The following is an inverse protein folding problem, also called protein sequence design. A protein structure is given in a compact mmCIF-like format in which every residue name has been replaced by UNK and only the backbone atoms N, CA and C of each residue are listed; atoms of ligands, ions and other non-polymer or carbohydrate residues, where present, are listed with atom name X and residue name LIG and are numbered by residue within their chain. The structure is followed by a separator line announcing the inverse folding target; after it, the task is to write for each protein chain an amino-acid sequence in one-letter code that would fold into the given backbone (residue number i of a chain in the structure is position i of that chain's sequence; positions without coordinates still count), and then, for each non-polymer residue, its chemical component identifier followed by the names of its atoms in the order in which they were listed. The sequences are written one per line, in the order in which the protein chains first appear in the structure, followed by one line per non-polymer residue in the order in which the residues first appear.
data_IF_292021306924
#
_entry.id   IF_292021306924
#
_cell.length_a   1.000
_cell.length_b   1.000
_cell.length_c   1.000
_cell.angle_alpha   90.00
_cell.angle_beta   90.00
_cell.angle_gamma   90.00
#
_symmetry.space_group_name_H-M   'P 1'
#
loop_
_entity.id
_entity.type
_entity.pdbx_description
1 polymer ?
#
# COMPACT_ATOMS: atom_id res chain seq x y z
N UNK A 1 87.58 12.50 -14.82
CA UNK A 1 87.27 12.86 -16.25
C UNK A 1 86.38 11.88 -16.77
N UNK A 2 85.01 11.72 -16.85
CA UNK A 2 84.17 10.96 -17.32
C UNK A 2 82.81 11.13 -16.43
N UNK A 3 82.33 12.12 -17.52
CA UNK A 3 80.68 11.99 -16.75
C UNK A 3 79.75 11.02 -17.32
N UNK A 4 78.84 10.58 -16.38
CA UNK A 4 78.02 9.41 -16.59
C UNK A 4 76.48 10.02 -16.40
N UNK A 5 75.71 10.38 -17.80
CA UNK A 5 74.32 10.74 -17.63
C UNK A 5 73.55 9.71 -17.40
N UNK A 6 72.70 9.69 -16.27
CA UNK A 6 71.78 8.48 -15.78
C UNK A 6 70.56 9.16 -16.52
N UNK A 7 69.87 8.41 -17.47
CA UNK A 7 68.67 8.54 -18.26
C UNK A 7 67.17 8.31 -17.44
N UNK A 8 66.72 9.01 -16.77
CA UNK A 8 65.38 8.43 -16.16
C UNK A 8 64.22 8.10 -17.24
N UNK A 9 63.55 7.03 -17.84
CA UNK A 9 62.44 6.82 -18.33
C UNK A 9 61.39 7.73 -17.91
N UNK A 10 60.71 8.09 -18.81
CA UNK A 10 59.45 9.22 -18.59
C UNK A 10 58.30 8.29 -18.29
N UNK A 11 57.58 8.96 -17.24
CA UNK A 11 56.15 8.34 -16.66
C UNK A 11 55.45 8.12 -17.77
N UNK A 12 54.45 7.08 -17.77
CA UNK A 12 53.60 6.90 -18.41
C UNK A 12 52.32 7.52 -18.30
N UNK A 13 52.07 8.54 -19.02
CA UNK A 13 50.60 9.26 -18.31
C UNK A 13 49.58 8.36 -18.86
N UNK A 14 48.99 7.32 -17.57
CA UNK A 14 47.49 6.44 -17.94
C UNK A 14 46.33 7.38 -18.22
N UNK A 15 45.89 7.43 -19.20
CA UNK A 15 44.92 7.65 -20.54
C UNK A 15 43.41 7.26 -19.42
N UNK A 16 42.85 8.26 -17.89
CA UNK A 16 41.90 8.44 -17.86
C UNK A 16 41.01 7.94 -19.04
N UNK A 17 40.49 6.43 -18.98
CA UNK A 17 38.84 6.01 -19.58
C UNK A 17 37.66 7.06 -18.93
N UNK A 18 37.26 7.77 -19.62
CA UNK A 18 36.22 8.54 -19.23
C UNK A 18 34.85 7.45 -18.95
N UNK A 19 34.13 8.19 -17.45
CA UNK A 19 33.48 7.16 -16.93
C UNK A 19 31.82 7.51 -17.89
N UNK A 20 31.22 6.28 -18.53
CA UNK A 20 30.17 6.50 -19.15
C UNK A 20 29.15 7.09 -18.68
N UNK A 21 28.87 8.26 -18.97
CA UNK A 21 28.14 9.10 -18.80
C UNK A 21 26.48 8.60 -18.53
N UNK A 22 26.06 8.96 -17.33
CA UNK A 22 24.49 8.40 -16.91
C UNK A 22 23.72 8.89 -17.30
N UNK A 23 22.48 8.12 -18.05
CA UNK A 23 21.74 8.36 -18.99
C UNK A 23 20.83 9.07 -18.12
N UNK A 24 19.99 10.15 -18.72
CA UNK A 24 19.22 11.31 -17.92
C UNK A 24 18.04 10.39 -17.45
N UNK A 25 17.45 10.74 -16.40
CA UNK A 25 16.70 9.51 -15.59
C UNK A 25 14.77 9.64 -17.00
N UNK A 26 14.27 8.67 -17.53
CA UNK A 26 13.19 8.80 -18.08
C UNK A 26 11.97 9.89 -17.40
N UNK A 27 11.62 10.76 -18.13
CA UNK A 27 10.29 11.43 -17.77
C UNK A 27 9.45 11.10 -16.75
N UNK A 28 8.95 11.89 -15.74
CA UNK A 28 7.83 11.33 -14.88
C UNK A 28 6.48 10.93 -15.78
N UNK A 29 5.66 9.82 -15.36
CA UNK A 29 3.99 9.93 -16.00
C UNK A 29 3.56 11.20 -14.87
N UNK A 30 2.63 11.26 -15.43
CA UNK A 30 1.38 11.93 -14.82
C UNK A 30 0.57 11.41 -14.64
N UNK A 31 -0.61 11.98 -13.88
CA UNK A 31 -1.92 11.25 -13.79
C UNK A 31 -3.20 12.42 -14.49
N UNK A 32 -4.13 12.33 -14.59
CA UNK A 32 -4.86 12.64 -15.26
C UNK A 32 -5.67 13.93 -14.73
N UNK A 33 -5.00 13.58 -13.73
CA UNK A 33 -5.74 15.19 -12.31
C UNK A 33 -4.18 15.62 -12.37
N UNK A 34 -3.07 15.75 -12.86
CA UNK A 34 -1.98 16.42 -12.13
C UNK A 34 -2.23 17.77 -12.67
N UNK A 35 -2.50 18.24 -14.00
CA UNK A 35 -2.97 19.81 -13.99
C UNK A 35 -3.90 20.51 -12.79
N UNK A 36 -4.80 19.43 -12.69
CA UNK A 36 -6.14 20.08 -10.98
C UNK A 36 -4.86 20.20 -9.78
N UNK A 37 -4.13 19.35 -9.83
CA UNK A 37 -2.91 19.36 -8.52
C UNK A 37 -1.93 20.68 -8.58
N UNK A 38 -1.93 20.95 -9.78
CA UNK A 38 -0.85 22.14 -10.01
C UNK A 38 -1.80 23.42 -9.64
N UNK A 39 -2.77 23.70 -10.45
CA UNK A 39 -3.78 24.41 -10.14
C UNK A 39 -4.20 24.72 -8.70
N UNK A 40 -3.93 23.54 -8.18
CA UNK A 40 -4.70 23.78 -6.32
C UNK A 40 -2.89 24.45 -5.98
N UNK A 41 -1.88 24.55 -6.81
CA UNK A 41 -0.65 24.80 -5.55
C UNK A 41 -0.08 23.74 -4.61
N UNK A 42 -0.50 22.40 -5.35
CA UNK A 42 0.29 21.16 -4.83
C UNK A 42 2.01 20.87 -5.04
N UNK A 43 2.71 20.80 -4.06
CA UNK A 43 3.87 20.91 -4.05
C UNK A 43 4.28 19.01 -4.72
N UNK A 44 4.70 18.97 -6.29
CA UNK A 44 5.01 18.11 -6.66
C UNK A 44 5.92 17.06 -6.32
N UNK A 45 6.41 16.26 -6.45
CA UNK A 45 7.22 14.86 -6.58
C UNK A 45 7.20 13.72 -7.03
N UNK A 46 8.55 13.55 -7.56
CA UNK A 46 8.77 11.97 -8.41
C UNK A 46 8.46 11.15 -6.82
N UNK A 47 6.98 10.23 -7.21
CA UNK A 47 6.60 9.33 -6.18
C UNK A 47 6.52 7.79 -7.77
N UNK A 48 6.86 6.50 -6.98
CA UNK A 48 6.71 5.36 -8.29
C UNK A 48 6.68 5.65 -9.93
N UNK A 49 7.61 6.58 -10.45
CA UNK A 49 7.41 6.98 -11.26
C UNK A 49 6.65 7.76 -12.12
N UNK A 50 6.18 8.68 -11.36
CA UNK A 50 5.03 9.75 -11.68
C UNK A 50 5.52 11.11 -10.58
N UNK A 51 4.84 12.15 -11.12
CA UNK A 51 5.07 13.47 -10.79
C UNK A 51 3.63 13.51 -9.62
N UNK A 52 3.77 13.57 -8.45
CA UNK A 52 2.61 13.18 -7.67
C UNK A 52 2.70 14.51 -6.35
N UNK A 53 1.27 15.08 -5.73
CA UNK A 53 1.19 15.56 -5.02
C UNK A 53 1.78 15.48 -3.71
N UNK A 54 2.73 15.86 -2.97
CA UNK A 54 3.13 15.38 -1.56
C UNK A 54 2.19 16.24 -0.57
N UNK A 55 2.27 17.64 -0.56
CA UNK A 55 0.83 18.57 0.38
C UNK A 55 0.58 19.07 -0.54
N UNK A 56 -0.62 20.04 -0.08
CA UNK A 56 -1.37 20.93 -0.34
C UNK A 56 -0.81 22.20 0.54
N UNK A 57 -0.95 23.21 -0.05
CA UNK A 57 -0.74 24.59 0.55
C UNK A 57 -0.84 24.53 2.07
N UNK A 58 -2.00 23.82 2.49
CA UNK A 58 -2.34 23.57 3.89
C UNK A 58 -1.51 23.04 4.74
N UNK A 59 -0.49 21.72 3.94
CA UNK A 59 0.59 21.33 4.55
C UNK A 59 -0.22 19.62 5.32
N UNK A 60 0.95 18.41 5.04
CA UNK A 60 0.58 17.30 5.89
C UNK A 60 -0.17 17.42 7.15
N UNK A 61 0.12 18.02 8.14
CA UNK A 61 -0.24 17.84 9.16
C UNK A 61 -2.01 17.90 9.40
N UNK A 62 -2.47 19.43 8.72
CA UNK A 62 -3.95 19.63 8.27
C UNK A 62 -4.40 18.85 7.58
N UNK A 63 -3.90 18.26 6.56
CA UNK A 63 -4.48 17.33 5.71
C UNK A 63 -4.66 15.77 5.89
N UNK A 64 -3.61 16.12 7.00
CA UNK A 64 -3.94 14.23 7.77
C UNK A 64 -5.30 14.60 9.27
N UNK A 65 -5.37 15.79 9.92
CA UNK A 65 -6.26 16.17 10.39
C UNK A 65 -7.47 16.24 9.88
N UNK A 66 -7.71 16.85 8.71
CA UNK A 66 -8.95 17.18 7.68
C UNK A 66 -9.49 15.68 7.29
N UNK A 67 -8.57 14.39 7.20
CA UNK A 67 -8.91 13.22 6.72
C UNK A 67 -9.68 12.54 8.33
N UNK A 68 -8.83 12.54 9.04
CA UNK A 68 -9.71 12.02 10.48
C UNK A 68 -11.04 12.81 11.27
N UNK A 69 -11.42 14.57 10.86
CA UNK A 69 -12.47 15.20 11.20
C UNK A 69 -13.28 15.11 10.04
N UNK A 70 -13.00 14.72 8.88
CA UNK A 70 -14.08 15.62 8.13
C UNK A 70 -13.88 14.57 6.69
N UNK A 71 -13.46 15.09 5.88
CA UNK A 71 -13.33 14.23 4.06
C UNK A 71 -11.98 14.44 3.36
N UNK A 72 -11.00 13.79 3.43
CA UNK A 72 -9.57 13.95 2.27
C UNK A 72 -10.03 13.38 1.01
N UNK A 73 -10.13 13.78 -0.03
CA UNK A 73 -9.98 13.59 -1.00
C UNK A 73 -8.28 13.04 -2.11
N UNK A 74 -8.30 11.94 -2.00
CA UNK A 74 -6.59 11.26 -3.07
C UNK A 74 -6.84 11.46 -4.13
N UNK A 75 -5.75 11.57 -5.14
CA UNK A 75 -5.53 10.57 -6.55
C UNK A 75 -4.62 9.61 -5.76
N UNK A 76 -5.03 8.32 -6.43
CA UNK A 76 -4.01 7.24 -6.61
C UNK A 76 -4.43 6.64 -7.34
N UNK A 77 -4.41 8.02 -8.64
CA UNK A 77 -4.23 7.25 -9.96
C UNK A 77 -3.36 6.45 -10.66
N UNK A 78 -2.25 7.15 -10.01
CA UNK A 78 -1.11 5.93 -10.47
C UNK A 78 -0.94 4.60 -9.99
N UNK A 79 -1.96 4.12 -8.98
CA UNK A 79 -2.06 2.55 -8.56
C UNK A 79 -2.10 1.81 -10.08
N UNK A 80 -1.92 0.62 -10.27
CA UNK A 80 -2.39 -0.11 -11.63
C UNK A 80 -3.13 -0.69 -10.99
N UNK A 81 -4.58 -0.76 -12.56
CA UNK A 81 -6.02 -1.56 -12.39
C UNK A 81 -5.42 -2.74 -13.17
N UNK A 82 -6.72 -3.61 -13.22
CA UNK A 82 -6.72 -4.46 -14.25
C UNK A 82 -8.21 -5.24 -13.86
N UNK A 83 -8.29 -6.40 -14.85
CA UNK A 83 -9.65 -6.97 -14.97
C UNK A 83 -9.15 -8.69 -15.12
N UNK A 84 -9.05 -9.41 -14.39
CA UNK A 84 -9.10 -10.80 -14.86
C UNK A 84 -10.36 -11.10 -14.96
N UNK A 85 -10.25 -12.13 -16.03
CA UNK A 85 -11.37 -12.42 -17.04
C UNK A 85 -11.43 -13.94 -17.10
N UNK A 86 -12.62 -14.61 -17.13
CA UNK A 86 -12.45 -16.04 -17.18
C UNK A 86 -13.89 -16.40 -17.81
N UNK A 87 -14.26 -17.51 -17.93
CA UNK A 87 -15.58 -17.80 -18.15
C UNK A 87 -16.55 -17.75 -16.91
N UNK A 88 -16.07 -18.04 -15.51
CA UNK A 88 -16.87 -18.15 -14.79
C UNK A 88 -15.81 -17.61 -13.25
N UNK A 89 -16.52 -17.15 -12.25
CA UNK A 89 -15.85 -17.05 -11.33
C UNK A 89 -14.85 -18.34 -10.47
N UNK A 90 -15.22 -19.28 -10.51
CA UNK A 90 -14.68 -20.29 -10.18
C UNK A 90 -13.00 -21.20 -11.09
N UNK A 91 -13.02 -20.61 -12.31
CA UNK A 91 -11.84 -20.74 -12.94
C UNK A 91 -11.16 -19.00 -12.56
N UNK A 92 -11.96 -18.02 -12.66
CA UNK A 92 -10.97 -16.82 -12.07
C UNK A 92 -10.25 -17.23 -10.50
N UNK A 93 -11.03 -17.44 -10.08
CA UNK A 93 -10.61 -17.71 -8.69
C UNK A 93 -9.47 -18.63 -8.44
N UNK A 94 -9.60 -19.76 -9.37
CA UNK A 94 -8.39 -20.92 -9.10
C UNK A 94 -7.39 -20.37 -10.14
N UNK A 95 -7.62 -19.29 -11.27
CA UNK A 95 -6.66 -18.89 -11.68
C UNK A 95 -5.62 -17.96 -10.78
N UNK A 96 -5.56 -17.23 -10.46
CA UNK A 96 -6.08 -16.16 -9.18
C UNK A 96 -5.26 -17.06 -7.40
N UNK A 97 -5.86 -17.59 -7.05
CA UNK A 97 -5.90 -18.88 -6.13
C UNK A 97 -4.14 -19.47 -6.45
N UNK A 98 -3.51 -19.55 -7.51
CA UNK A 98 -2.29 -20.30 -7.69
C UNK A 98 -1.12 -19.31 -7.47
N UNK A 99 -1.57 -18.46 -7.55
CA UNK A 99 -0.41 -17.34 -7.19
C UNK A 99 -0.79 -16.25 -5.92
N UNK A 100 -1.88 -16.15 -5.02
CA UNK A 100 -2.31 -15.54 -3.64
C UNK A 100 -2.72 -16.40 -2.99
N UNK A 101 -2.21 -16.46 -1.61
CA UNK A 101 -2.36 -17.35 -0.61
C UNK A 101 -4.19 -16.62 0.11
N UNK A 102 -4.73 -16.13 -0.70
CA UNK A 102 -6.25 -15.44 0.14
C UNK A 102 -7.43 -16.26 -0.77
N UNK A 103 -8.26 -16.80 0.15
CA UNK A 103 -9.77 -17.94 -0.42
C UNK A 103 -10.18 -16.64 -1.26
N UNK A 104 -9.50 -16.68 -3.09
CA UNK A 104 -10.59 -16.41 -3.76
C UNK A 104 -11.75 -16.77 -4.51
N UNK A 105 -12.02 -17.86 -3.78
CA UNK A 105 -13.10 -18.88 -4.22
C UNK A 105 -14.56 -18.93 -3.72
N UNK A 106 -14.37 -18.65 -1.89
CA UNK A 106 -15.10 -18.28 -1.55
C UNK A 106 -15.82 -16.46 -1.02
N UNK A 107 -14.59 -16.33 -2.06
CA UNK A 107 -15.51 -14.37 -2.48
C UNK A 107 -16.49 -13.96 -2.54
N UNK A 108 -17.35 -13.82 -1.43
CA UNK A 108 -18.72 -13.17 -2.30
C UNK A 108 -19.24 -12.21 -3.46
N UNK A 109 -20.48 -12.35 -4.25
CA UNK A 109 -20.15 -11.52 -5.08
C UNK A 109 -20.67 -9.91 -4.23
N UNK A 110 -19.80 -8.88 -4.92
CA UNK A 110 -19.64 -7.34 -4.38
C UNK A 110 -18.63 -7.42 -3.33
N UNK A 111 -17.97 -8.00 -3.19
CA UNK A 111 -16.95 -8.52 -1.86
C UNK A 111 -15.42 -7.89 -2.33
N UNK A 112 -14.75 -7.64 -1.89
CA UNK A 112 -13.02 -7.49 -2.13
C UNK A 112 -12.29 -8.10 -0.54
N UNK A 113 -11.31 -8.05 -1.28
CA UNK A 113 -10.31 -8.78 -0.27
C UNK A 113 -9.19 -8.44 -0.47
N UNK A 114 -8.40 -7.91 0.15
CA UNK A 114 -6.95 -8.19 0.49
C UNK A 114 -5.81 -9.41 0.67
N UNK A 115 -4.86 -9.04 -0.09
CA UNK A 115 -4.06 -10.45 -0.63
C UNK A 115 -2.47 -10.20 -0.64
N UNK A 116 -1.54 -10.94 -1.35
CA UNK A 116 -0.12 -11.07 -1.90
C UNK A 116 0.15 -11.82 -2.93
N UNK A 117 0.20 -11.18 -3.82
CA UNK A 117 1.72 -11.92 -4.89
C UNK A 117 2.71 -12.30 -4.16
N UNK A 118 2.85 -13.70 -3.95
CA UNK A 118 4.03 -14.35 -3.54
C UNK A 118 5.04 -14.98 -4.56
N UNK A 119 6.00 -15.25 -4.09
CA UNK A 119 7.10 -15.71 -4.88
C UNK A 119 7.60 -17.11 -4.45
N UNK A 120 8.22 -18.07 -5.03
CA UNK A 120 8.55 -19.74 -4.48
C UNK A 120 8.81 -19.35 -2.99
N UNK A 121 9.60 -18.57 -2.62
CA UNK A 121 10.03 -18.94 -0.63
C UNK A 121 8.99 -18.45 -0.55
N UNK A 122 8.00 -17.97 -1.01
CA UNK A 122 6.98 -17.45 0.40
C UNK A 122 7.01 -15.68 0.50
N UNK A 123 7.87 -15.24 0.02
CA UNK A 123 8.13 -14.25 0.28
C UNK A 123 6.84 -12.91 -0.85
N UNK A 124 6.65 -11.87 -0.41
CA UNK A 124 5.74 -10.67 -0.86
C UNK A 124 6.15 -10.27 -2.17
N UNK A 125 5.45 -10.34 -3.22
CA UNK A 125 6.41 -9.92 -4.62
C UNK A 125 5.19 -8.26 -4.51
N UNK A 126 4.06 -8.18 -4.55
CA UNK A 126 3.23 -7.37 -4.12
C UNK A 126 1.86 -7.39 -3.38
N UNK A 127 1.82 -6.63 -2.62
CA UNK A 127 0.09 -6.28 -2.34
C UNK A 127 -1.22 -5.94 -2.89
N UNK A 128 -2.26 -6.46 -3.03
CA UNK A 128 -2.94 -6.32 -3.75
C UNK A 128 -4.88 -6.34 -3.27
N UNK A 129 -5.36 -5.66 -3.71
CA UNK A 129 -6.68 -5.59 -3.79
C UNK A 129 -7.68 -6.65 -4.65
N UNK A 130 -8.49 -7.59 -4.21
CA UNK A 130 -8.97 -8.28 -5.47
C UNK A 130 -10.71 -7.78 -4.90
N UNK A 131 -11.52 -7.77 -6.67
CA UNK A 131 -13.14 -7.70 -5.71
C UNK A 131 -13.80 -8.59 -7.08
N UNK A 132 -14.35 -9.02 -6.49
CA UNK A 132 -15.67 -9.99 -6.91
C UNK A 132 -16.96 -8.86 -7.13
N UNK A 133 -17.16 -8.77 -8.80
CA UNK A 133 -18.04 -8.17 -9.35
C UNK A 133 -19.68 -8.56 -8.60
N UNK A 134 -20.56 -7.83 -8.06
CA UNK A 134 -21.97 -8.17 -8.03
C UNK A 134 -23.04 -8.48 -8.94
N UNK A 135 -22.49 -7.61 -10.11
CA UNK A 135 -23.11 -8.15 -11.31
C UNK A 135 -23.04 -9.80 -12.06
N UNK A 136 -24.07 -10.51 -12.04
CA UNK A 136 -24.32 -11.65 -12.69
C UNK A 136 -23.56 -11.66 -13.90
N UNK A 137 -24.18 -10.74 -14.66
CA UNK A 137 -23.69 -10.87 -16.21
C UNK A 137 -21.71 -10.87 -16.06
N UNK A 138 -21.40 -10.86 -14.92
CA UNK A 138 -19.67 -10.02 -14.67
C UNK A 138 -19.18 -11.51 -13.98
N UNK A 139 -19.79 -12.83 -13.74
CA UNK A 139 -19.44 -13.40 -12.81
C UNK A 139 -17.92 -14.24 -12.86
N UNK A 140 -17.79 -14.04 -14.31
CA UNK A 140 -15.91 -14.53 -14.49
C UNK A 140 -15.23 -13.41 -14.37
N UNK A 141 -15.39 -12.16 -13.63
CA UNK A 141 -14.74 -11.03 -13.73
C UNK A 141 -14.26 -10.70 -12.04
N UNK A 142 -12.99 -10.99 -11.80
CA UNK A 142 -12.29 -9.82 -10.55
C UNK A 142 -11.61 -9.01 -10.84
N UNK A 143 -11.62 -7.57 -10.74
CA UNK A 143 -10.85 -6.34 -10.74
C UNK A 143 -9.78 -6.35 -9.66
N UNK A 144 -8.57 -6.23 -9.91
CA UNK A 144 -7.28 -6.00 -9.25
C UNK A 144 -6.93 -4.67 -9.20
N UNK A 145 -6.30 -4.22 -7.84
CA UNK A 145 -5.47 -2.74 -7.84
C UNK A 145 -4.61 -3.22 -6.95
N UNK A 146 -3.11 -2.91 -7.72
CA UNK A 146 -1.86 -2.96 -7.46
C UNK A 146 -1.56 -1.98 -7.32
N UNK A 147 0.02 -2.09 -6.23
CA UNK A 147 0.87 -0.58 -6.01
C UNK A 147 1.68 -0.39 -7.39
N UNK A 148 1.50 0.80 -7.32
CA UNK A 148 2.02 1.88 -8.84
C UNK A 148 3.21 1.26 -9.05
N UNK A 149 4.59 1.22 -7.97
CA UNK A 149 6.10 0.82 -8.37
C UNK A 149 6.09 -0.93 -9.03
N UNK A 150 4.77 -1.56 -8.36
CA UNK A 150 5.16 -3.07 -9.38
C UNK A 150 3.91 -3.43 -10.04
N UNK A 151 3.67 -2.69 -10.42
CA UNK A 151 2.20 -2.59 -11.58
C UNK A 151 2.48 -3.57 -12.74
N UNK A 152 3.48 -2.75 -13.38
CA UNK A 152 4.03 -3.70 -14.55
C UNK A 152 4.34 -4.85 -14.47
N UNK A 153 5.19 -5.14 -13.55
CA UNK A 153 5.79 -6.61 -13.08
C UNK A 153 5.15 -7.54 -12.57
N UNK A 154 3.60 -6.80 -11.75
CA UNK A 154 2.47 -7.62 -11.27
C UNK A 154 1.92 -8.04 -12.04
N UNK A 155 1.69 -7.16 -13.22
CA UNK A 155 0.61 -7.64 -14.63
C UNK A 155 1.61 -8.82 -15.76
N UNK A 156 2.61 -8.60 -15.53
CA UNK A 156 3.34 -9.42 -16.51
C UNK A 156 3.43 -10.86 -15.48
N UNK A 157 3.71 -10.85 -14.64
CA UNK A 157 3.91 -12.06 -13.86
C UNK A 157 2.69 -12.88 -13.71
N UNK A 158 1.43 -12.08 -13.11
CA UNK A 158 0.15 -12.51 -13.58
C UNK A 158 -0.31 -13.45 -14.63
N UNK A 159 0.42 -12.61 -15.84
CA UNK A 159 -0.62 -12.91 -17.17
C UNK A 159 0.46 -14.00 -17.75
N UNK A 160 1.69 -14.17 -17.37
CA UNK A 160 2.66 -15.37 -17.29
C UNK A 160 2.06 -16.78 -17.43
N UNK A 161 1.15 -16.59 -15.89
CA UNK A 161 0.74 -17.47 -15.25
C UNK A 161 -0.36 -18.18 -15.27
N UNK A 162 -1.33 -17.49 -15.99
CA UNK A 162 -2.89 -17.64 -16.44
C UNK A 162 -3.05 -18.68 -16.97
N UNK A 163 -4.18 -19.97 -17.01
CA UNK A 163 -3.99 -21.14 -17.86
C UNK A 163 -5.48 -20.64 -18.84
N UNK A 164 -5.17 -21.19 -19.84
CA UNK A 164 -6.05 -21.07 -21.31
C UNK A 164 -7.45 -20.76 -20.87
N UNK A 165 -8.00 -19.87 -21.79
CA UNK A 165 -9.36 -19.38 -21.35
C UNK A 165 -9.48 -18.56 -20.19
N UNK A 166 -8.16 -18.00 -19.71
CA UNK A 166 -8.38 -17.13 -18.41
C UNK A 166 -7.55 -15.47 -19.01
N UNK A 167 -7.23 -14.41 -19.02
CA UNK A 167 -6.87 -13.32 -19.90
C UNK A 167 -7.00 -12.26 -18.46
N UNK A 168 -5.78 -11.36 -18.53
CA UNK A 168 -5.67 -10.22 -17.85
C UNK A 168 -5.53 -9.22 -18.79
N UNK A 169 -6.41 -7.74 -18.35
CA UNK A 169 -7.65 -6.65 -19.14
C UNK A 169 -6.69 -5.72 -18.03
N UNK A 170 -5.27 -5.30 -18.45
CA UNK A 170 -5.18 -3.56 -18.24
C UNK A 170 -6.17 -2.87 -18.26
N UNK A 171 -6.58 -1.92 -17.37
CA UNK A 171 -7.32 -0.48 -17.28
C UNK A 171 -6.76 0.47 -17.15
N UNK A 172 -5.43 0.55 -18.21
CA UNK A 172 -5.05 1.79 -17.94
C UNK A 172 -5.87 3.34 -18.81
N UNK A 173 -6.74 2.68 -19.37
CA UNK A 173 -7.89 4.39 -19.18
C UNK A 173 -8.37 4.35 -17.95
N UNK A 174 -8.24 4.21 -16.81
CA UNK A 174 -9.08 4.21 -15.65
C UNK A 174 -8.19 5.51 -14.90
N UNK A 175 -8.67 6.39 -14.18
CA UNK A 175 -8.29 6.76 -13.02
C UNK A 175 -8.92 5.94 -11.78
N UNK A 176 -8.60 6.43 -10.22
CA UNK A 176 -8.62 6.15 -9.09
C UNK A 176 -8.76 7.48 -7.95
N UNK A 177 -9.61 7.55 -7.57
CA UNK A 177 -9.77 8.42 -6.52
C UNK A 177 -10.04 7.71 -5.40
N UNK A 178 -10.09 8.27 -4.05
CA UNK A 178 -10.22 7.83 -2.70
C UNK A 178 -10.55 9.04 -1.87
N UNK A 179 -11.98 8.85 -1.16
CA UNK A 179 -12.40 10.16 -0.81
C UNK A 179 -12.58 9.22 0.97
N UNK A 180 -12.09 9.92 1.70
CA UNK A 180 -11.56 9.10 3.63
C UNK A 180 -12.02 9.99 4.12
N UNK A 181 -12.41 9.80 5.41
CA UNK A 181 -12.98 10.15 6.40
C UNK A 181 -14.42 10.01 7.14
N UNK A 182 -14.67 10.47 8.15
CA UNK A 182 -15.99 10.62 8.81
C UNK A 182 -17.60 11.13 7.95
N UNK A 183 -17.04 11.79 7.22
CA UNK A 183 -18.29 12.55 6.53
C UNK A 183 -18.17 11.85 4.95
N UNK A 184 -17.00 10.90 4.48
CA UNK A 184 -17.29 10.14 3.40
C UNK A 184 -18.20 9.72 2.89
N UNK A 185 -19.19 8.92 3.95
CA UNK A 185 -20.07 8.34 2.81
C UNK A 185 -21.32 8.76 2.99
N UNK A 186 -21.66 10.18 3.86
CA UNK A 186 -22.63 11.26 3.66
C UNK A 186 -22.22 11.79 2.21
N UNK A 187 -21.17 12.37 2.32
CA UNK A 187 -20.77 13.36 0.61
C UNK A 187 -20.75 12.38 -0.57
N UNK A 188 -20.53 11.21 -0.45
CA UNK A 188 -20.60 10.48 -1.61
C UNK A 188 -21.82 9.67 -1.63
N UNK A 189 -22.69 9.25 -0.93
CA UNK A 189 -24.13 9.03 -0.91
C UNK A 189 -25.04 10.24 -2.18
N UNK A 190 -24.41 11.45 -2.10
CA UNK A 190 -25.24 12.74 -2.89
C UNK A 190 -25.17 13.07 -3.91
N UNK A 191 -23.60 11.83 -4.60
CA UNK A 191 -23.84 11.60 -6.31
C UNK A 191 -23.92 10.14 -6.54
N UNK A 192 -23.55 8.85 -5.60
CA UNK A 192 -23.87 7.39 -5.70
C UNK A 192 -24.80 6.74 -4.63
N UNK A 193 -25.93 6.34 -5.00
CA UNK A 193 -26.94 6.01 -4.89
C UNK A 193 -26.45 4.85 -3.95
N UNK A 194 -26.75 4.70 -2.98
CA UNK A 194 -26.95 3.06 -1.86
C UNK A 194 -25.16 3.21 -1.69
N UNK A 195 -24.97 4.33 -1.94
CA UNK A 195 -22.85 4.08 -1.49
C UNK A 195 -23.13 4.36 0.33
N UNK A 196 -24.02 4.79 0.77
CA UNK A 196 -23.90 4.94 2.77
C UNK A 196 -24.44 3.08 3.39
N UNK A 197 -25.00 2.09 2.25
CA UNK A 197 -25.41 1.09 3.37
C UNK A 197 -24.59 0.11 2.72
N UNK A 198 -22.99 0.18 2.01
CA UNK A 198 -22.16 -0.49 1.94
C UNK A 198 -21.47 -0.88 3.19
N UNK A 199 -21.37 -1.90 2.95
CA UNK A 199 -20.30 -2.98 4.15
C UNK A 199 -18.73 -2.17 3.98
N UNK A 200 -17.80 -2.13 4.90
CA UNK A 200 -16.85 -2.15 4.48
C UNK A 200 -16.07 -3.13 3.50
N UNK A 201 -15.47 -3.47 2.98
CA UNK A 201 -14.57 -4.47 2.32
C UNK A 201 -15.73 -4.74 0.81
N UNK A 202 -17.02 -4.21 0.94
CA UNK A 202 -17.45 -4.48 -0.42
C UNK A 202 -17.51 -3.35 -1.61
N UNK A 203 -17.75 -3.81 -2.78
CA UNK A 203 -17.90 -2.85 -4.01
C UNK A 203 -18.98 -3.01 -4.90
N UNK A 204 -19.54 -2.09 -5.47
CA UNK A 204 -20.58 -2.07 -7.00
C UNK A 204 -20.00 -1.39 -8.09
N UNK A 205 -20.51 -1.86 -9.00
CA UNK A 205 -20.39 -1.00 -10.45
C UNK A 205 -22.02 0.20 -10.29
N UNK A 206 -21.58 1.55 -10.29
CA UNK A 206 -22.66 2.58 -9.61
C UNK A 206 -22.44 3.51 -10.95
N UNK A 207 -23.04 4.48 -10.99
CA UNK A 207 -22.51 6.14 -11.21
C UNK A 207 -22.45 7.39 -10.42
N UNK A 208 -21.70 7.87 -10.47
CA UNK A 208 -21.32 9.03 -10.02
C UNK A 208 -22.34 10.51 -10.89
N UNK A 209 -23.15 10.98 -10.11
CA UNK A 209 -23.90 11.64 -11.36
C UNK A 209 -24.28 11.55 -12.39
N UNK A 210 -24.56 10.00 -12.82
CA UNK A 210 -24.72 9.46 -14.11
C UNK A 210 -23.37 8.95 -15.19
N UNK A 211 -22.29 9.04 -14.39
CA UNK A 211 -21.25 8.66 -14.88
C UNK A 211 -20.78 7.25 -14.30
N UNK A 212 -20.46 6.37 -14.81
CA UNK A 212 -20.10 4.87 -15.06
C UNK A 212 -19.06 4.78 -13.87
N UNK A 213 -19.15 4.52 -12.57
CA UNK A 213 -17.82 3.94 -11.95
C UNK A 213 -17.76 2.72 -11.05
N UNK A 214 -16.76 1.91 -10.78
CA UNK A 214 -16.94 1.03 -9.58
C UNK A 214 -16.54 1.76 -8.22
N UNK A 215 -17.23 1.69 -7.20
CA UNK A 215 -16.86 2.38 -5.97
C UNK A 215 -16.53 0.79 -4.94
N UNK A 216 -15.78 1.31 -4.65
CA UNK A 216 -15.69 -0.10 -2.97
C UNK A 216 -15.61 1.07 -1.70
N UNK A 217 -15.99 0.26 -0.42
CA UNK A 217 -15.83 0.74 0.66
C UNK A 217 -14.32 0.38 0.92
N UNK A 218 -13.42 1.00 1.11
CA UNK A 218 -12.31 0.36 1.50
C UNK A 218 -11.61 1.66 1.48
N UNK A 219 -10.19 1.76 1.52
CA UNK A 219 -8.83 2.73 1.71
C UNK A 219 -7.82 2.39 2.36
N UNK A 220 -6.86 3.22 2.55
CA UNK A 220 -5.11 3.07 3.03
C UNK A 220 -5.31 4.46 4.20
N UNK A 221 -6.37 4.59 5.47
CA UNK A 221 -5.99 5.84 6.38
C UNK A 221 -6.58 5.47 7.75
N UNK A 222 -7.18 4.12 7.45
CA UNK A 222 -7.87 3.72 8.59
C UNK A 222 -9.46 4.44 9.07
N UNK A 223 -9.69 5.13 8.52
CA UNK A 223 -11.20 5.77 8.16
C UNK A 223 -11.90 5.25 7.54
N UNK A 224 -13.42 5.03 7.78
CA UNK A 224 -14.24 5.36 6.94
C UNK A 224 -14.09 5.33 5.20
N UNK A 225 -14.29 5.29 4.43
CA UNK A 225 -14.25 5.76 3.10
C UNK A 225 -14.10 4.85 1.92
N UNK A 226 -14.31 5.32 0.51
CA UNK A 226 -14.39 4.67 -0.80
C UNK A 226 -13.39 5.35 -1.55
N UNK A 227 -12.73 4.27 -2.18
CA UNK A 227 -12.11 4.15 -3.58
C UNK A 227 -13.10 4.09 -5.02
N UNK A 228 -12.95 5.14 -5.48
CA UNK A 228 -13.64 5.34 -6.90
C UNK A 228 -13.14 5.31 -8.46
N UNK A 229 -12.95 4.21 -8.64
CA UNK A 229 -12.52 3.88 -10.28
C UNK A 229 -13.56 4.45 -11.27
N UNK A 230 -13.08 5.43 -12.33
CA UNK A 230 -13.75 6.13 -13.64
C UNK A 230 -12.57 5.96 -14.56
N UNK A 231 -13.47 5.96 -15.44
CA UNK A 231 -12.65 6.33 -17.17
C UNK A 231 -12.08 7.74 -16.86
N UNK A 232 -10.00 7.90 -17.21
CA UNK A 232 -9.77 8.42 -17.06
C UNK A 232 -9.91 9.97 -17.13
N UNK A 233 -10.88 10.05 -18.26
CA UNK A 233 -11.64 11.00 -19.56
C UNK A 233 -12.52 11.77 -18.00
N UNK A 234 -13.01 10.92 -17.76
CA UNK A 234 -14.22 11.66 -16.31
C UNK A 234 -13.75 12.11 -15.14
N UNK A 235 -12.58 11.84 -15.11
CA UNK A 235 -12.02 12.30 -13.32
C UNK A 235 -12.41 13.73 -13.15
N UNK A 236 -11.46 14.52 -13.67
CA UNK A 236 -11.45 15.75 -13.31
C UNK A 236 -13.08 16.30 -12.56
N UNK A 237 -14.05 16.06 -13.48
CA UNK A 237 -15.17 16.25 -13.18
C UNK A 237 -15.97 15.67 -11.65
N UNK A 238 -15.67 14.49 -11.52
CA UNK A 238 -15.80 13.80 -10.10
C UNK A 238 -14.94 14.35 -9.18
N UNK A 239 -13.42 14.80 -9.54
CA UNK A 239 -12.56 15.45 -8.45
C UNK A 239 -13.11 16.53 -8.22
N UNK A 240 -13.58 17.79 -9.08
CA UNK A 240 -14.33 18.87 -8.79
C UNK A 240 -15.59 18.92 -8.16
N UNK A 241 -16.21 17.75 -8.36
CA UNK A 241 -17.39 17.80 -7.92
C UNK A 241 -17.75 17.50 -6.34
N UNK A 242 -16.49 16.62 -5.45
CA UNK A 242 -16.59 16.71 -4.71
C UNK A 242 -15.96 17.47 -4.16
N UNK A 243 -14.38 18.08 -4.38
CA UNK A 243 -14.15 19.51 -4.00
C UNK A 243 -14.65 20.99 -3.61
N UNK A 244 -16.29 20.46 -4.41
CA UNK A 244 -17.09 21.81 -4.18
C UNK A 244 -17.94 21.37 -2.71
N UNK A 245 -18.05 20.43 -2.26
CA UNK A 245 -18.40 20.38 -0.94
C UNK A 245 -17.22 21.23 0.07
N UNK A 246 -17.61 21.84 1.06
CA UNK A 246 -16.58 22.51 1.42
C UNK A 246 -16.05 21.48 2.86
N UNK A 247 -16.64 20.44 3.32
CA UNK A 247 -16.14 19.42 3.93
C UNK A 247 -14.70 18.60 3.47
N UNK A 248 -14.80 18.72 1.93
CA UNK A 248 -13.24 17.82 1.78
C UNK A 248 -12.43 18.52 1.02
N UNK A 249 -11.56 18.00 1.42
CA UNK A 249 -9.92 19.14 0.92
C UNK A 249 -9.13 17.65 0.03
N UNK A 250 -8.54 18.88 -0.90
CA UNK A 250 -7.47 17.60 -0.94
C UNK A 250 -6.22 17.44 -0.39
N UNK A 251 -5.75 15.89 -1.04
CA UNK A 251 -4.76 15.17 0.19
C UNK A 251 -3.32 14.70 -0.66
N UNK A 252 -2.68 15.32 0.03
CA UNK A 252 -0.86 14.81 -0.96
C UNK A 252 -0.52 13.32 -0.40
N UNK A 253 0.54 12.68 -0.49
CA UNK A 253 1.08 11.71 -0.08
C UNK A 253 1.90 11.62 1.57
N UNK A 254 2.63 12.94 1.66
CA UNK A 254 2.86 13.06 3.32
C UNK A 254 1.85 12.28 4.41
N UNK A 255 0.24 12.85 3.31
CA UNK A 255 -0.56 12.78 4.18
C UNK A 255 -1.15 11.29 4.61
N UNK A 256 -1.34 10.80 3.26
CA UNK A 256 -1.59 9.43 3.00
C UNK A 256 -0.86 8.38 3.79
N UNK A 257 1.00 9.07 3.64
CA UNK A 257 1.86 7.81 4.78
C UNK A 257 1.70 7.91 6.48
N UNK A 258 1.29 9.39 6.67
CA UNK A 258 1.24 9.33 8.40
C UNK A 258 -0.11 8.81 8.92
N UNK A 259 -1.53 8.46 7.50
CA UNK A 259 -2.78 8.32 8.20
C UNK A 259 -2.37 6.23 8.05
N UNK A 260 -2.13 5.90 7.02
CA UNK A 260 -1.37 4.79 6.67
C UNK A 260 -0.95 4.20 8.10
N UNK A 261 0.61 5.23 8.76
CA UNK A 261 1.03 4.33 9.17
C UNK A 261 0.32 4.43 10.85
N UNK A 262 -0.24 5.67 11.23
CA UNK A 262 -1.20 5.43 12.62
C UNK A 262 -2.04 4.34 12.55
N UNK A 263 -2.59 3.87 11.00
CA UNK A 263 -3.42 2.26 11.10
C UNK A 263 -2.69 1.45 11.04
N UNK A 264 -0.89 1.03 11.10
CA UNK A 264 -0.40 -0.08 10.97
C UNK A 264 -0.67 -0.39 10.00
N UNK A 265 -0.91 -0.24 8.46
CA UNK A 265 -0.93 -0.58 7.64
C UNK A 265 0.63 -0.83 6.84
N UNK A 266 0.78 -1.98 5.99
CA UNK A 266 2.12 -2.19 5.40
C UNK A 266 2.51 -1.11 4.02
N UNK A 267 3.88 -0.40 3.91
CA UNK A 267 3.84 0.29 2.89
C UNK A 267 4.99 -1.24 2.09
N UNK A 268 4.35 -1.43 0.81
CA UNK A 268 5.50 -2.07 -0.22
C UNK A 268 6.47 -2.01 -0.67
N UNK A 269 7.50 -2.21 -0.62
CA UNK A 269 8.87 -2.31 -0.42
C UNK A 269 9.64 -1.45 0.75
N UNK A 270 8.68 -1.15 1.85
CA UNK A 270 9.43 -0.55 2.78
C UNK A 270 9.21 -1.68 4.30
N UNK A 271 7.79 -1.75 4.45
CA UNK A 271 7.30 -2.99 5.31
C UNK A 271 7.42 -4.53 4.86
N UNK A 272 6.85 -4.68 3.75
CA UNK A 272 6.70 -5.74 3.08
C UNK A 272 7.69 -5.68 1.85
N UNK A 273 8.36 -6.82 1.52
CA UNK A 273 9.65 -7.09 0.32
C UNK A 273 9.39 -9.01 -0.11
N UNK A 274 9.70 -9.17 -0.90
CA UNK A 274 10.47 -10.35 -1.56
C UNK A 274 10.86 -11.29 -0.77
N UNK A 275 11.93 -11.19 0.71
CA UNK A 275 11.94 -11.93 1.70
C UNK A 275 11.33 -12.03 2.45
N UNK A 276 10.24 -11.12 2.62
CA UNK A 276 9.34 -10.80 3.95
C UNK A 276 8.24 -11.74 3.76
N UNK A 277 7.70 -12.64 4.65
CA UNK A 277 6.55 -13.62 4.66
C UNK A 277 5.11 -13.09 5.04
N UNK A 278 4.27 -12.94 4.82
CA UNK A 278 2.75 -12.48 5.18
C UNK A 278 2.77 -13.06 6.91
N UNK A 279 3.00 -14.25 7.07
CA UNK A 279 2.82 -14.01 8.42
C UNK A 279 4.00 -13.45 9.59
N UNK A 280 5.27 -13.31 9.18
CA UNK A 280 6.46 -12.29 9.29
C UNK A 280 5.43 -10.94 8.94
N UNK A 281 5.32 -10.42 8.27
CA UNK A 281 5.04 -9.03 8.66
C UNK A 281 2.99 -8.83 9.07
N UNK A 282 2.88 -9.77 10.37
CA UNK A 282 1.58 -9.84 10.85
C UNK A 282 0.35 -9.77 10.20
N UNK A 283 0.51 -10.41 9.28
CA UNK A 283 -0.64 -10.22 7.56
C UNK A 283 -1.25 -12.18 8.24
N UNK A 284 -1.66 -12.71 8.58
CA UNK A 284 -1.95 -13.85 8.60
C UNK A 284 -3.51 -13.73 8.53
N UNK A 285 -4.34 -12.85 9.20
CA UNK A 285 -5.64 -12.27 8.85
C UNK A 285 -5.96 -12.67 7.26
N UNK A 286 -5.34 -12.00 6.54
CA UNK A 286 -5.48 -12.49 4.96
C UNK A 286 -5.02 -13.71 4.12
N UNK A 287 -4.71 -14.66 5.04
CA UNK A 287 -4.67 -16.07 4.35
C UNK A 287 -6.05 -16.76 5.46
N UNK A 288 -7.31 -17.16 4.84
CA UNK A 288 -8.02 -17.76 5.35
C UNK A 288 -8.00 -19.05 5.57
N UNK A 289 -9.20 -20.05 6.65
CA UNK A 289 -8.50 -20.70 6.97
C UNK A 289 -8.44 -22.27 6.18
N UNK A 290 -9.31 -22.46 5.01
CA UNK A 290 -9.16 -23.32 4.02
C UNK A 290 -7.69 -23.13 3.31
N UNK A 291 -7.49 -22.19 2.90
CA UNK A 291 -5.98 -21.49 2.06
C UNK A 291 -4.66 -22.03 3.13
N UNK A 292 -4.72 -22.12 4.51
CA UNK A 292 -3.72 -22.08 5.63
C UNK A 292 -3.79 -23.84 5.29
N UNK A 293 -4.88 -24.28 5.63
CA UNK A 293 -4.97 -25.88 5.50
C UNK A 293 -4.45 -26.87 4.00
N UNK A 294 -5.08 -25.99 3.22
CA UNK A 294 -4.66 -26.92 1.64
C UNK A 294 -3.69 -26.58 0.93
N UNK A 295 -3.43 -25.44 1.38
CA UNK A 295 -1.69 -24.81 0.60
C UNK A 295 -2.08 -24.34 -0.65
N UNK A 296 -1.78 -24.97 -1.82
CA UNK A 296 -1.39 -25.05 -3.48
C UNK A 296 -1.24 -23.28 -3.69
N UNK A 297 -0.21 -22.63 -3.42
CA UNK A 297 -0.24 -21.63 -3.63
C UNK A 297 1.57 -21.24 -3.58
N UNK A 298 1.90 -20.21 -4.10
CA UNK A 298 3.61 -20.41 -4.14
C UNK A 298 4.16 -19.73 -2.27
N UNK A 299 4.84 -21.10 -2.18
CA UNK A 299 5.55 -20.90 -0.40
C UNK A 299 4.73 -21.05 0.32
N UNK A 300 3.92 -21.74 0.20
CA UNK A 300 2.67 -22.21 1.03
C UNK A 300 3.36 -23.42 2.62
N UNK A 301 4.53 -24.02 1.90
CA UNK A 301 5.19 -24.85 3.01
C UNK A 301 5.70 -24.05 4.20
N UNK A 302 6.66 -22.72 3.65
CA UNK A 302 6.86 -21.71 4.35
C UNK A 302 6.07 -21.39 5.62
N UNK A 303 4.81 -20.60 4.79
CA UNK A 303 3.60 -20.43 5.07
C UNK A 303 3.27 -21.16 6.37
N UNK A 304 2.93 -22.12 6.08
CA UNK A 304 1.99 -23.51 7.11
C UNK A 304 3.12 -23.45 8.39
N UNK A 305 4.82 -23.83 7.82
CA UNK A 305 5.42 -23.84 9.31
C UNK A 305 5.79 -23.10 9.97
N UNK A 306 5.61 -21.67 9.06
CA UNK A 306 5.61 -20.49 10.08
C UNK A 306 4.28 -20.23 11.09
N UNK A 307 3.36 -20.37 10.65
CA UNK A 307 1.74 -20.53 11.25
C UNK A 307 1.96 -21.35 12.26
N UNK A 308 2.46 -22.64 12.21
CA UNK A 308 2.64 -23.63 13.60
C UNK A 308 3.59 -23.63 14.12
N UNK A 309 5.05 -23.27 13.91
CA UNK A 309 5.97 -23.17 15.18
C UNK A 309 6.18 -21.52 15.32
N UNK A 310 5.95 -20.31 14.45
CA UNK A 310 6.06 -18.85 14.60
C UNK A 310 7.31 -19.02 13.83
N UNK A 311 7.39 -17.67 12.70
CA UNK A 311 8.50 -17.16 12.03
C UNK A 311 9.62 -16.78 12.88
N UNK A 312 10.88 -16.71 12.55
CA UNK A 312 11.59 -15.94 13.03
C UNK A 312 12.20 -14.39 13.95
N UNK A 313 11.50 -13.59 12.95
CA UNK A 313 10.72 -12.56 13.18
C UNK A 313 9.62 -12.06 12.93
N UNK A 314 9.37 -10.88 13.39
CA UNK A 314 7.71 -10.37 13.51
C UNK A 314 7.81 -8.56 13.56
N UNK A 315 6.90 -8.56 12.77
CA UNK A 315 6.40 -7.19 12.39
C UNK A 315 5.91 -6.53 13.63
N UNK A 316 6.21 -5.38 14.02
CA UNK A 316 5.33 -4.94 15.46
C UNK A 316 5.53 -3.19 15.14
N UNK A 317 4.34 -2.74 16.10
CA UNK A 317 4.34 -1.14 16.51
C UNK A 317 5.31 -0.84 17.56
N UNK A 318 5.92 0.19 17.27
CA UNK A 318 6.72 0.93 17.94
C UNK A 318 6.59 2.15 18.53
N UNK A 319 6.58 2.51 19.67
CA UNK A 319 6.09 4.02 20.19
C UNK A 319 7.47 4.20 21.10
N UNK A 320 8.47 5.53 20.24
CA UNK A 320 9.52 5.73 20.96
C UNK A 320 9.18 6.79 22.06
N UNK A 321 10.08 6.89 23.06
CA UNK A 321 9.74 8.14 23.69
C UNK A 321 10.32 9.45 23.13
N UNK A 322 9.57 10.62 24.20
CA UNK A 322 10.17 11.93 23.38
C UNK A 322 9.61 12.28 22.45
N UNK A 323 10.15 12.78 21.39
CA UNK A 323 9.42 13.98 20.10
C UNK A 323 10.17 13.63 19.16
N UNK A 324 11.21 12.99 18.83
CA UNK A 324 12.37 12.47 17.81
C UNK A 324 11.45 11.25 17.16
N UNK A 325 11.65 11.34 15.92
CA UNK A 325 10.89 10.17 15.26
C UNK A 325 12.21 8.71 15.10
N UNK A 326 11.74 7.65 14.99
CA UNK A 326 12.60 6.72 13.99
C UNK A 326 12.43 7.29 12.63
N UNK A 327 13.57 6.51 11.95
CA UNK A 327 12.98 6.43 10.77
C UNK A 327 13.62 5.22 10.01
N UNK A 328 12.85 5.32 8.73
CA UNK A 328 13.67 3.72 8.17
C UNK A 328 15.00 3.40 8.57
N UNK A 329 15.50 2.26 8.46
CA UNK A 329 16.94 1.95 8.37
C UNK A 329 17.52 1.63 10.05
N UNK A 330 16.48 2.75 10.95
CA UNK A 330 17.38 2.87 12.21
C UNK A 330 17.16 1.43 12.88
N UNK A 331 18.28 1.05 13.71
CA UNK A 331 18.64 -0.03 13.96
C UNK A 331 17.59 -0.40 15.18
N UNK A 332 16.97 -1.55 15.98
CA UNK A 332 16.08 -1.81 17.42
C UNK A 332 16.96 -2.85 17.37
N UNK A 333 17.37 -2.37 18.96
CA UNK A 333 17.99 -3.24 20.06
C UNK A 333 17.67 -3.62 21.39
N UNK A 334 18.27 -4.76 22.09
CA UNK A 334 17.89 -4.83 23.71
C UNK A 334 18.56 -3.62 24.40
N UNK A 335 17.82 -3.58 25.72
CA UNK A 335 18.39 -3.02 26.83
C UNK A 335 19.97 -3.20 26.93
N UNK A 336 20.41 -4.31 26.59
CA UNK A 336 21.79 -4.21 26.80
C UNK A 336 22.70 -4.48 25.38
N UNK A 337 22.29 -3.68 24.80
CA UNK A 337 22.91 -3.24 23.56
C UNK A 337 23.04 -4.38 22.13
N UNK A 338 22.34 -5.46 21.70
CA UNK A 338 22.07 -6.37 21.06
C UNK A 338 21.44 -6.03 20.08
N UNK A 339 21.67 -6.51 18.40
CA UNK A 339 20.79 -5.37 17.91
C UNK A 339 19.79 -6.70 17.54
N UNK A 340 18.61 -6.48 17.18
CA UNK A 340 17.81 -7.46 17.16
C UNK A 340 16.55 -7.16 16.19
N UNK A 341 16.82 -5.57 15.16
CA UNK A 341 16.09 -5.85 14.04
C UNK A 341 16.22 -4.18 13.47
N UNK A 342 15.18 -4.02 12.65
CA UNK A 342 15.40 -2.88 11.97
C UNK A 342 13.79 -1.68 12.03
N UNK A 343 14.12 -0.93 11.50
CA UNK A 343 12.62 -0.10 11.74
C UNK A 343 13.11 0.19 10.06
N UNK A 344 11.21 -0.51 9.60
CA UNK A 344 11.16 -0.08 8.13
C UNK A 344 10.05 0.72 7.72
N UNK A 345 8.92 1.22 8.49
CA UNK A 345 8.34 2.56 8.72
C UNK A 345 8.04 3.44 10.14
N UNK A 346 8.92 4.93 9.82
CA UNK A 346 8.60 5.38 11.00
C UNK A 346 8.61 7.05 10.78
N UNK A 347 7.83 7.90 11.67
CA UNK A 347 7.47 9.38 11.18
C UNK A 347 6.72 9.41 12.46
N UNK A 348 5.80 10.82 12.84
CA UNK A 348 5.36 11.55 13.70
C UNK A 348 3.35 10.75 13.46
N UNK A 349 2.79 10.88 14.64
CA UNK A 349 1.53 10.76 14.31
C UNK A 349 0.77 11.58 14.86
N UNK A 350 0.00 12.47 13.75
CA UNK A 350 -0.62 13.64 14.00
C UNK A 350 -1.79 13.65 15.29
N UNK A 351 -2.33 12.42 14.88
CA UNK A 351 -3.54 12.25 15.65
C UNK A 351 -2.98 11.40 16.93
N UNK A 352 -1.99 10.71 17.05
CA UNK A 352 -1.58 10.02 18.09
C UNK A 352 -0.70 11.35 19.01
N UNK A 353 -0.31 12.14 18.48
CA UNK A 353 0.27 13.58 18.96
C UNK A 353 2.13 13.22 19.67
N UNK A 354 2.38 12.10 18.74
CA UNK A 354 4.09 11.56 18.92
C UNK A 354 4.56 10.88 17.63
N UNK A 355 5.79 10.89 17.74
CA UNK A 355 6.25 9.72 17.08
C UNK A 355 5.84 8.18 17.76
N UNK A 356 5.98 7.44 16.23
CA UNK A 356 5.57 5.87 15.87
C UNK A 356 6.58 5.64 14.80
N UNK A 357 6.71 3.96 15.31
CA UNK A 357 7.81 3.37 14.17
C UNK A 357 6.79 1.92 13.74
N UNK A 358 7.10 1.24 12.97
CA UNK A 358 6.85 -0.17 12.20
C UNK A 358 8.35 -0.73 12.15
N UNK A 359 8.50 -1.99 12.59
CA UNK A 359 9.71 -2.74 12.19
C UNK A 359 9.50 -3.90 12.50
N UNK A 360 10.80 -4.59 12.17
CA UNK A 360 10.86 -6.09 12.46
C UNK A 360 11.59 -6.71 13.48
N UNK A 361 11.60 -7.20 14.56
CA UNK A 361 12.11 -7.98 15.76
C UNK A 361 11.99 -9.17 15.67
N UNK A 362 13.04 -9.89 16.25
CA UNK A 362 13.12 -11.31 16.14
C UNK A 362 12.05 -11.71 17.53
N UNK A 363 11.55 -12.70 17.06
CA UNK A 363 10.31 -13.65 17.51
C UNK A 363 9.92 -12.96 19.20
N UNK A 364 11.09 -13.42 20.08
CA UNK A 364 11.22 -13.23 21.49
C UNK A 364 10.88 -12.10 22.20
N UNK A 365 10.85 -11.29 21.00
CA UNK A 365 11.02 -9.61 21.38
C UNK A 365 9.80 -8.58 21.10
N UNK A 366 9.24 -9.78 20.58
CA UNK A 366 7.83 -8.85 20.12
C UNK A 366 6.39 -9.03 20.87
N UNK A 367 6.63 -8.98 22.09
CA UNK A 367 5.33 -9.06 23.33
C UNK A 367 4.90 -7.79 23.16
N UNK A 368 4.12 -7.34 23.32
CA UNK A 368 3.35 -5.70 23.58
C UNK A 368 3.92 -5.63 25.52
N UNK A 369 4.47 -3.96 25.15
CA UNK A 369 5.33 -3.55 26.09
C UNK A 369 6.98 -4.09 26.40
N UNK A 370 7.53 -4.89 25.52
CA UNK A 370 8.81 -4.97 25.37
C UNK A 370 9.76 -3.59 25.68
N UNK A 371 10.43 -2.96 26.18
CA UNK A 371 11.26 -2.12 26.37
C UNK A 371 12.60 -2.38 25.36
N UNK A 372 12.85 -1.79 24.54
CA UNK A 372 13.68 -1.68 23.25
C UNK A 372 14.54 -0.14 22.85
N UNK A 373 15.42 -0.47 22.45
CA UNK A 373 16.02 0.68 22.14
C UNK A 373 16.47 1.52 20.74
N UNK A 374 15.69 1.89 19.88
CA UNK A 374 16.26 2.36 18.68
C UNK A 374 17.17 3.25 18.39
N UNK A 375 18.19 2.81 17.52
CA UNK A 375 19.30 3.83 17.15
C UNK A 375 19.08 5.26 16.06
N UNK A 376 19.33 6.15 16.46
CA UNK A 376 19.16 7.54 15.94
C UNK A 376 20.07 8.43 16.04
N UNK A 377 20.94 7.88 14.62
CA UNK A 377 22.02 9.08 14.77
C UNK A 377 23.31 8.76 15.94
N UNK A 378 23.26 7.58 16.13
CA UNK A 378 23.76 7.28 17.04
C UNK A 378 23.47 7.20 18.67
N UNK A 379 22.56 7.51 18.58
CA UNK A 379 21.90 8.04 20.36
C UNK A 379 20.93 6.96 20.27
N UNK A 380 20.55 5.90 21.64
CA UNK A 380 19.54 5.13 21.82
C UNK A 380 18.72 6.09 22.39
N UNK A 381 17.27 5.99 21.74
CA UNK A 381 16.18 6.23 21.89
C UNK A 381 14.98 5.15 22.12
N UNK A 382 14.91 5.03 23.75
CA UNK A 382 13.95 4.17 24.31
C UNK A 382 12.63 4.39 23.54
N UNK A 383 12.22 2.69 23.47
CA UNK A 383 10.96 2.95 22.64
C UNK A 383 10.05 1.44 23.32
N UNK A 384 8.47 1.15 23.44
CA UNK A 384 8.18 -0.18 23.64
C UNK A 384 7.51 -0.68 22.30
N UNK A 385 7.49 -1.65 22.04
CA UNK A 385 6.19 -2.84 21.41
C UNK A 385 5.06 -2.49 21.86
N UNK A 386 4.21 -2.02 20.76
CA UNK A 386 2.69 -1.46 20.77
C UNK A 386 2.15 -2.18 20.20
N UNK A 387 0.60 -2.21 19.94
CA UNK A 387 -0.23 -2.84 19.54
C UNK A 387 -0.65 -1.71 18.28
N UNK A 388 -1.01 -2.20 17.19
CA UNK A 388 -1.60 -1.80 15.70
C UNK A 388 -2.91 -2.28 15.98
N UNK A 389 -3.95 -1.56 15.19
CA UNK A 389 -3.49 0.04 14.82
C UNK A 389 -3.13 0.77 16.15
N UNK A 390 -2.30 2.26 16.02
CA UNK A 390 -2.03 3.30 16.87
C UNK A 390 -3.16 4.13 16.91
N UNK A 391 -3.85 4.06 15.90
CA UNK A 391 -5.12 5.13 16.33
C UNK A 391 -6.29 4.07 16.13
N UNK A 392 -6.93 3.37 16.32
CA UNK A 392 -8.53 2.73 16.16
C UNK A 392 -8.86 2.77 14.83
N UNK A 393 -8.83 2.18 14.33
CA UNK A 393 -9.66 2.00 12.35
C UNK A 393 -11.45 2.14 12.56
N UNK A 394 -11.60 3.32 12.16
CA UNK A 394 -13.40 3.12 12.07
C UNK A 394 -13.97 3.24 10.85
N UNK A 395 -13.38 1.71 10.33
CA UNK A 395 -14.35 1.19 8.66
C UNK A 395 -15.95 0.33 9.68
N UNK A 396 -16.86 1.07 8.21
CA UNK A 396 -18.44 1.12 8.96
C UNK A 396 -18.38 -0.56 8.77
N UNK A 397 -18.88 -1.03 9.86
CA UNK A 397 -19.61 -2.46 9.75
C UNK A 397 -20.81 -2.49 10.47
N UNK A 398 -21.77 -2.64 9.44
CA UNK A 398 -23.28 -2.45 9.78
C UNK A 398 -23.63 -3.60 10.84
N UNK A 399 -24.98 -3.05 11.86
CA UNK A 399 -24.85 -4.23 12.75
C UNK A 399 -24.99 -5.49 12.38
N UNK A 400 -24.79 -6.43 12.76
CA UNK A 400 -25.17 -8.38 12.66
C UNK A 400 -26.80 -8.00 12.46
N UNK A 401 -27.17 -8.35 11.56
CA UNK A 401 -28.90 -8.43 11.51
C UNK A 401 -29.15 -9.28 13.00
N UNK A 402 -29.70 -9.26 13.37
CA UNK A 402 -30.42 -9.91 14.70
C UNK A 402 -31.30 -11.27 13.48
N UNK A 403 -30.40 -12.27 14.11
CA UNK A 403 -31.39 -13.12 13.65
C UNK A 403 -32.95 -13.56 14.57
N UNK A 404 -33.70 -12.88 13.29
CA UNK A 404 -35.02 -12.81 14.04
C UNK A 404 -35.63 -14.75 13.98
#
# INVERSE_FOLDING_TARGET
MTDTHSDQPAGDAGAQVPEPAVAPPPPLKTTPLHDAHVALGARMVPFAGYDMPVQYPTGVLTEHLQTRTSAGLFDVSHMGQAFLMAADHAAAAAALEAMVPADIQNLAPGRQRYTQLLNQEGGILDDLMVTRSADEHEDGVLMLIVNAACKDQDFAHIAAKLPQGVRLMRAEHRALVALQGPKAAEILARHCEGAAEMPFMSARSTSFDGLACHVSRSGYTGEDGYEISIKAAHVVAIWSALLRDAAVKPIGLGARDSLRLEAGLCLYGHDIDTTTSPVEAALTWSIQKRRREEGGFPGAERLQRELAEGPARKRVGLLPEGKAPAREGAEIHTKDGRKIGTVTSGGFGPTLGGPLAMGYVEREFSSLGTELDLIVRGKSLPAKVAAMPFVPNRYYRPPAASSA
#
